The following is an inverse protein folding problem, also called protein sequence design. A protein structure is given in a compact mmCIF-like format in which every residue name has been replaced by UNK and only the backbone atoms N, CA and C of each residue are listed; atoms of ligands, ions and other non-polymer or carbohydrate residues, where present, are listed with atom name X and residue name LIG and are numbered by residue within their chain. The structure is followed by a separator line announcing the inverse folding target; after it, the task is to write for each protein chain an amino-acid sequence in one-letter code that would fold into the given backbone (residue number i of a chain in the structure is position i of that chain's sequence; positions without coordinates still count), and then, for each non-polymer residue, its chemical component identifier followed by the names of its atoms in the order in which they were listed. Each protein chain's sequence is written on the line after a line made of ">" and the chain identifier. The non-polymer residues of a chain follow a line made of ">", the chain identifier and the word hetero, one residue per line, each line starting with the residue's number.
data_IF_497426440980
#
_entry.id   IF_497426440980
#
_cell.length_a   1.000
_cell.length_b   1.000
_cell.length_c   1.000
_cell.angle_alpha   90.00
_cell.angle_beta   90.00
_cell.angle_gamma   90.00
#
_symmetry.space_group_name_H-M   'P 1'
#
loop_
_entity.id
_entity.type
_entity.pdbx_description
1 polymer ?
#
# COMPACT_ATOMS: atom_id res chain seq x y z
N UNK A 1 -7.77 29.38 8.60
CA UNK A 1 -6.88 28.41 9.22
C UNK A 1 -7.62 27.52 8.85
N UNK A 2 -7.64 26.35 7.89
CA UNK A 2 -8.01 25.63 7.48
C UNK A 2 -7.90 24.10 8.17
N UNK A 3 -8.34 23.80 8.99
CA UNK A 3 -7.77 22.21 9.66
C UNK A 3 -8.08 21.00 8.39
N UNK A 4 -7.09 20.56 7.65
CA UNK A 4 -7.18 19.57 6.92
C UNK A 4 -7.40 18.11 7.94
N UNK A 5 -8.70 17.76 7.94
CA UNK A 5 -9.18 16.13 8.74
C UNK A 5 -7.80 15.07 7.85
N UNK A 6 -7.32 14.25 8.52
CA UNK A 6 -6.70 13.16 8.54
C UNK A 6 -7.70 11.96 7.81
N UNK A 7 -7.46 11.57 6.77
CA UNK A 7 -8.45 10.50 6.45
C UNK A 7 -6.98 8.96 7.00
N UNK A 8 -7.94 8.68 8.22
CA UNK A 8 -7.38 7.20 8.91
C UNK A 8 -8.55 6.18 8.40
N UNK A 9 -8.00 5.57 7.70
CA UNK A 9 -8.63 4.35 7.55
C UNK A 9 -8.99 3.37 8.62
N UNK A 10 -9.78 3.37 9.29
CA UNK A 10 -9.53 2.79 10.35
C UNK A 10 -11.08 2.45 10.60
N UNK A 11 -11.52 1.18 10.37
CA UNK A 11 -13.16 0.19 10.14
C UNK A 11 -13.39 -0.31 11.73
N UNK A 12 -14.30 0.82 12.13
CA UNK A 12 -15.47 0.13 12.92
C UNK A 12 -16.75 0.70 13.52
N UNK A 13 -17.91 0.58 13.54
CA UNK A 13 -18.55 0.31 14.65
C UNK A 13 -20.33 -0.28 14.08
N UNK A 14 -20.76 -1.56 15.11
CA UNK A 14 -21.84 -1.72 14.52
C UNK A 14 -23.14 -1.41 16.03
N UNK A 15 -24.26 -1.13 15.82
CA UNK A 15 -25.11 -0.89 16.81
C UNK A 15 -26.09 -2.23 16.62
N UNK A 16 -26.33 -2.57 18.01
CA UNK A 16 -27.29 -3.79 17.75
C UNK A 16 -28.92 -2.99 18.09
N UNK A 17 -29.78 -4.14 17.69
CA UNK A 17 -31.00 -3.87 18.13
C UNK A 17 -31.59 -5.26 17.39
N UNK A 18 -32.86 -5.78 18.11
CA UNK A 18 -33.31 -7.42 17.59
C UNK A 18 -34.69 -7.65 16.41
N UNK A 19 -34.27 -9.06 15.86
CA UNK A 19 -34.57 -9.74 14.73
C UNK A 19 -36.45 -9.82 14.95
N UNK A 20 -36.91 -10.39 13.79
CA UNK A 20 -36.71 -10.95 12.88
C UNK A 20 -37.78 -10.65 11.50
N UNK A 21 -37.17 -10.03 10.11
CA UNK A 21 -37.44 -10.28 9.21
C UNK A 21 -36.59 -11.40 8.45
N UNK A 22 -36.73 -12.34 8.04
CA UNK A 22 -35.82 -13.16 6.89
C UNK A 22 -35.99 -12.15 5.16
N UNK A 23 -35.16 -11.16 5.28
CA UNK A 23 -34.80 -11.10 4.10
C UNK A 23 -33.13 -11.38 3.97
N UNK A 24 -33.89 -12.18 2.47
CA UNK A 24 -32.92 -12.66 1.79
C UNK A 24 -31.81 -12.22 1.30
N UNK A 25 -30.79 -12.44 1.57
CA UNK A 25 -29.68 -11.26 1.90
C UNK A 25 -29.07 -11.54 0.04
N UNK A 26 -29.67 -10.48 -0.80
CA UNK A 26 -29.32 -10.69 -1.83
C UNK A 26 -27.59 -9.99 -1.58
N UNK A 27 -26.72 -11.09 -2.29
CA UNK A 27 -25.41 -10.99 -1.81
C UNK A 27 -24.72 -10.51 -3.72
N UNK A 28 -25.15 -9.40 -3.87
CA UNK A 28 -24.71 -8.96 -4.96
C UNK A 28 -23.41 -9.06 -4.75
N UNK A 29 -22.77 -9.88 -5.44
CA UNK A 29 -21.29 -10.14 -5.51
C UNK A 29 -20.47 -8.95 -6.27
N UNK A 30 -20.39 -8.47 -5.41
CA UNK A 30 -19.63 -6.93 -5.45
C UNK A 30 -18.81 -7.07 -7.00
N UNK A 31 -18.53 -6.79 -8.06
CA UNK A 31 -18.20 -7.01 -9.22
C UNK A 31 -16.44 -7.14 -9.25
N UNK A 32 -16.06 -7.49 -9.69
CA UNK A 32 -14.50 -8.19 -10.26
C UNK A 32 -13.64 -6.57 -9.95
N UNK A 33 -13.04 -6.49 -9.83
CA UNK A 33 -12.16 -4.98 -9.88
C UNK A 33 -11.72 -5.03 -11.21
N UNK A 34 -12.13 -3.88 -11.73
CA UNK A 34 -12.07 -3.73 -13.36
C UNK A 34 -10.44 -3.05 -13.41
N UNK A 35 -9.95 -2.93 -14.36
CA UNK A 35 -8.70 -2.24 -14.86
C UNK A 35 -8.92 -1.34 -15.10
N UNK A 36 -8.34 -0.37 -15.30
CA UNK A 36 -8.01 1.02 -15.52
C UNK A 36 -7.12 2.36 -16.36
N UNK A 37 -5.84 1.46 -15.99
CA UNK A 37 -4.34 1.69 -16.23
C UNK A 37 -3.89 1.05 -17.78
N UNK A 38 -4.87 0.04 -17.66
CA UNK A 38 -3.85 -0.75 -18.86
C UNK A 38 -2.78 -1.90 -18.57
N UNK A 39 -2.86 -2.06 -17.18
CA UNK A 39 -2.15 -2.93 -16.36
C UNK A 39 -2.39 -4.48 -16.02
N UNK A 40 -1.92 -5.41 -16.14
CA UNK A 40 -1.93 -6.84 -16.33
C UNK A 40 -2.85 -6.99 -14.55
N UNK A 41 -3.99 -7.81 -14.88
CA UNK A 41 -4.87 -8.14 -13.58
C UNK A 41 -3.80 -9.20 -12.35
N UNK A 42 -2.91 -9.19 -12.84
CA UNK A 42 -1.92 -10.52 -11.96
C UNK A 42 -0.25 -10.08 -12.18
N UNK A 43 0.13 -9.93 -11.24
CA UNK A 43 1.63 -9.55 -10.84
C UNK A 43 2.65 -11.08 -10.54
N UNK A 44 3.87 -11.06 -10.82
CA UNK A 44 4.75 -11.73 -10.22
C UNK A 44 5.48 -11.34 -9.27
N UNK A 45 5.89 -11.18 -8.23
CA UNK A 45 6.96 -10.50 -7.74
C UNK A 45 7.28 -11.00 -6.44
N UNK A 46 8.94 -11.67 -6.79
CA UNK A 46 9.55 -12.46 -5.73
C UNK A 46 9.19 -13.60 -5.46
N UNK A 47 8.96 -14.06 -6.78
CA UNK A 47 8.37 -15.35 -6.14
C UNK A 47 6.70 -15.82 -6.22
N UNK A 48 6.45 -15.01 -5.81
CA UNK A 48 4.78 -14.31 -5.27
C UNK A 48 4.22 -13.74 -6.18
N UNK A 49 2.78 -14.19 -6.40
CA UNK A 49 1.76 -14.08 -7.17
C UNK A 49 0.69 -13.23 -6.26
N UNK A 50 0.33 -11.79 -7.11
CA UNK A 50 -0.54 -10.75 -6.45
C UNK A 50 -1.63 -11.08 -7.80
N UNK A 51 -3.02 -10.62 -7.05
CA UNK A 51 -4.28 -10.71 -7.92
C UNK A 51 -4.94 -8.96 -7.64
N UNK A 52 -5.33 -8.00 -8.57
CA UNK A 52 -6.01 -7.04 -8.67
C UNK A 52 -7.19 -7.18 -7.43
N UNK A 53 -7.22 -6.22 -6.50
CA UNK A 53 -8.31 -6.69 -5.51
C UNK A 53 -8.59 -5.02 -5.27
N UNK A 54 -8.42 -3.99 -5.61
CA UNK A 54 -9.33 -2.34 -5.79
C UNK A 54 -8.35 -1.81 -6.40
N UNK A 55 -9.41 -0.61 -7.27
CA UNK A 55 -8.95 0.34 -8.13
C UNK A 55 -9.62 1.39 -7.48
N UNK A 56 -8.76 2.70 -7.45
CA UNK A 56 -9.44 4.02 -6.52
C UNK A 56 -9.09 5.33 -7.56
N UNK A 57 -9.68 5.54 -8.33
CA UNK A 57 -9.52 6.50 -9.14
C UNK A 57 -10.10 8.11 -8.56
N UNK A 58 -9.29 9.13 -8.76
CA UNK A 58 -8.97 10.05 -7.91
C UNK A 58 -9.03 11.22 -9.56
N UNK A 59 -9.67 11.44 -10.35
CA UNK A 59 -9.91 12.26 -11.50
C UNK A 59 -9.38 13.42 -11.33
N UNK A 60 -9.60 14.10 -10.50
CA UNK A 60 -9.44 15.45 -9.60
C UNK A 60 -7.80 15.81 -9.72
N UNK A 61 -7.16 14.82 -9.33
CA UNK A 61 -5.99 14.72 -9.26
C UNK A 61 -4.78 14.26 -10.04
N UNK A 62 -5.56 13.97 -11.19
CA UNK A 62 -5.26 12.54 -12.24
C UNK A 62 -4.54 11.69 -12.05
N UNK A 63 -4.87 10.92 -10.95
CA UNK A 63 -4.29 9.79 -10.25
C UNK A 63 -4.97 8.75 -10.33
N UNK A 64 -5.15 7.37 -10.45
CA UNK A 64 -5.56 6.17 -10.38
C UNK A 64 -4.61 4.93 -9.29
N UNK A 65 -4.90 4.37 -7.89
CA UNK A 65 -4.54 3.47 -7.58
C UNK A 65 -4.86 2.72 -7.65
N UNK A 66 -3.68 1.28 -7.46
CA UNK A 66 -4.14 -0.04 -8.20
C UNK A 66 -4.09 -0.88 -6.61
N UNK A 67 -4.48 -1.58 -5.70
CA UNK A 67 -4.05 -2.33 -4.81
C UNK A 67 -4.13 -4.30 -5.65
N UNK A 68 -2.93 -4.61 -5.31
CA UNK A 68 -3.14 -6.06 -5.26
C UNK A 68 -2.40 -7.03 -4.10
N UNK A 69 -3.46 -7.93 -4.22
CA UNK A 69 -2.92 -8.95 -3.14
C UNK A 69 -2.63 -10.31 -3.38
N UNK A 70 -1.94 -11.18 -2.65
CA UNK A 70 -1.77 -12.67 -2.34
C UNK A 70 -3.00 -12.84 -2.40
N UNK A 71 -3.31 -14.59 -3.43
CA UNK A 71 -4.89 -15.27 -3.18
C UNK A 71 -4.78 -15.96 -1.81
N UNK A 72 -6.25 -15.33 -1.68
CA UNK A 72 -6.97 -15.45 -0.21
C UNK A 72 -6.90 -14.73 0.78
N UNK A 73 -5.74 -13.43 0.51
CA UNK A 73 -5.80 -12.23 1.29
C UNK A 73 -7.22 -10.80 1.36
N UNK A 74 -7.59 -10.21 2.16
CA UNK A 74 -8.80 -9.30 1.97
C UNK A 74 -8.65 -8.05 2.68
N UNK A 75 -8.40 -7.32 2.04
CA UNK A 75 -8.12 -5.64 1.75
C UNK A 75 -9.13 -5.22 3.37
N UNK A 76 -8.20 -4.54 4.00
CA UNK A 76 -7.95 -4.52 5.05
C UNK A 76 -7.07 -5.10 6.73
N UNK A 77 -7.13 -6.44 5.72
CA UNK A 77 -6.55 -7.39 6.52
C UNK A 77 -5.60 -8.25 6.35
N UNK A 78 -4.91 -7.30 4.98
CA UNK A 78 -3.87 -8.40 4.32
C UNK A 78 -2.31 -8.39 5.35
N UNK A 79 -1.62 -8.89 5.20
CA UNK A 79 -0.02 -9.59 5.65
C UNK A 79 0.70 -8.74 4.19
N UNK A 80 0.56 -8.59 2.96
CA UNK A 80 1.01 -8.42 2.21
C UNK A 80 0.42 -7.99 0.87
N UNK A 81 1.07 -6.64 0.49
CA UNK A 81 -0.10 -6.30 -0.91
C UNK A 81 1.52 -5.41 -1.62
N UNK A 82 1.32 -5.29 -2.78
CA UNK A 82 1.56 -4.88 -4.28
C UNK A 82 0.49 -3.47 -4.45
N UNK A 83 0.98 -2.35 -4.91
CA UNK A 83 0.73 -1.51 -4.92
C UNK A 83 1.26 -0.76 -6.28
N UNK A 84 0.21 0.08 -7.29
CA UNK A 84 0.48 0.75 -8.58
C UNK A 84 -0.34 1.87 -8.23
N UNK A 85 0.09 3.12 -8.20
CA UNK A 85 -0.02 4.18 -8.43
C UNK A 85 0.59 5.31 -9.04
N UNK A 86 -0.53 5.49 -9.79
CA UNK A 86 -0.44 6.42 -11.06
C UNK A 86 -0.88 7.66 -11.55
N UNK A 87 0.17 8.72 -11.12
CA UNK A 87 -0.11 10.22 -11.01
C UNK A 87 0.23 10.89 -12.81
N UNK A 88 -0.82 11.27 -13.51
CA UNK A 88 -0.66 11.98 -14.77
C UNK A 88 0.30 13.10 -14.78
N UNK A 89 0.71 13.27 -15.35
CA UNK A 89 1.78 14.37 -15.76
C UNK A 89 2.91 14.31 -15.38
N UNK A 90 4.04 14.81 -15.66
CA UNK A 90 5.86 14.99 -15.12
C UNK A 90 6.16 15.07 -13.89
N UNK A 91 6.35 14.78 -12.78
CA UNK A 91 6.27 15.06 -11.59
C UNK A 91 7.93 14.47 -11.34
N UNK A 92 8.63 15.07 -10.61
CA UNK A 92 9.81 14.74 -10.35
C UNK A 92 9.61 13.53 -9.13
N UNK A 93 10.21 12.48 -9.73
CA UNK A 93 10.41 11.08 -8.69
C UNK A 93 11.42 11.16 -7.41
N UNK A 94 12.20 11.91 -7.30
CA UNK A 94 13.35 12.05 -5.99
C UNK A 94 12.47 12.74 -5.38
N UNK A 95 11.89 14.31 -6.02
CA UNK A 95 11.03 15.04 -4.59
C UNK A 95 9.42 14.14 -4.23
N UNK A 96 9.35 13.43 -5.08
CA UNK A 96 8.23 12.72 -4.53
C UNK A 96 8.75 11.32 -3.97
N UNK A 97 9.56 10.90 -3.69
CA UNK A 97 10.17 10.06 -2.53
C UNK A 97 10.76 11.04 -1.17
N UNK A 98 11.11 12.36 -1.91
CA UNK A 98 11.88 12.52 -0.41
C UNK A 98 10.51 13.50 0.37
N UNK A 99 9.44 13.37 -0.16
CA UNK A 99 8.18 13.93 0.04
C UNK A 99 7.67 13.01 1.56
N UNK A 100 7.18 11.86 0.55
CA UNK A 100 6.90 10.64 1.40
C UNK A 100 7.89 10.11 2.64
N UNK A 101 9.10 10.50 2.21
CA UNK A 101 10.04 10.43 3.90
C UNK A 101 9.82 11.34 4.99
N UNK A 102 9.55 12.52 4.22
CA UNK A 102 9.44 13.61 5.45
C UNK A 102 7.95 13.09 5.87
N UNK A 103 6.93 12.78 5.52
CA UNK A 103 5.82 12.07 6.07
C UNK A 103 6.10 11.58 7.26
N UNK A 104 6.71 10.13 6.82
CA UNK A 104 7.43 9.08 7.70
C UNK A 104 8.45 10.08 8.91
N UNK A 105 9.07 10.71 8.86
CA UNK A 105 10.08 11.24 9.77
C UNK A 105 9.15 12.16 10.66
N UNK A 106 7.94 12.56 10.07
CA UNK A 106 6.95 13.68 10.69
C UNK A 106 6.33 12.63 11.51
N UNK A 107 6.04 11.76 11.36
CA UNK A 107 4.97 10.84 12.16
C UNK A 107 5.88 9.94 13.34
N UNK A 108 7.15 9.91 13.07
CA UNK A 108 8.10 9.34 14.20
C UNK A 108 7.60 10.86 15.69
N UNK A 109 8.41 11.49 14.87
CA UNK A 109 7.96 13.18 15.59
C UNK A 109 7.05 12.94 16.63
N UNK A 110 5.62 12.75 16.09
CA UNK A 110 4.14 12.79 16.35
C UNK A 110 4.13 11.63 17.21
N UNK A 111 4.79 10.52 17.58
CA UNK A 111 4.96 9.68 18.87
C UNK A 111 5.26 8.11 18.28
N UNK A 112 4.88 7.74 16.73
CA UNK A 112 5.25 6.55 16.41
C UNK A 112 6.85 6.00 16.41
N UNK A 113 6.88 5.72 17.41
CA UNK A 113 8.68 4.95 17.85
C UNK A 113 9.36 4.39 17.01
N UNK A 114 8.38 3.32 16.32
CA UNK A 114 9.15 2.69 15.24
C UNK A 114 8.94 3.27 13.56
N UNK A 115 8.16 4.76 13.47
CA UNK A 115 8.24 4.97 12.10
C UNK A 115 9.66 5.51 12.06
N UNK A 116 10.38 4.77 10.84
CA UNK A 116 11.83 4.99 10.00
C UNK A 116 11.58 5.31 8.89
N UNK A 117 12.73 5.48 8.21
CA UNK A 117 13.01 5.40 6.94
C UNK A 117 14.17 5.53 6.07
N UNK A 118 14.14 5.27 5.23
CA UNK A 118 15.77 5.65 4.24
C UNK A 118 15.23 5.95 2.38
N UNK A 119 16.06 7.28 1.72
CA UNK A 119 15.73 7.73 0.79
C UNK A 119 16.89 6.60 0.01
N UNK A 120 16.56 5.87 -1.43
CA UNK A 120 17.68 5.39 -1.75
C UNK A 120 17.10 5.90 -3.47
N UNK A 121 18.40 6.70 -4.14
CA UNK A 121 18.22 7.03 -5.40
C UNK A 121 18.40 6.19 -6.34
N UNK A 122 17.80 5.97 -7.01
CA UNK A 122 17.91 4.91 -8.49
C UNK A 122 18.50 5.50 -9.71
N UNK A 123 18.79 4.58 -10.48
CA UNK A 123 19.18 4.92 -12.12
C UNK A 123 18.29 5.73 -12.85
N UNK A 124 18.37 6.46 -13.84
CA UNK A 124 17.48 7.49 -14.48
C UNK A 124 16.68 8.04 -13.99
N UNK A 125 16.90 8.48 -13.33
CA UNK A 125 16.56 9.53 -11.42
C UNK A 125 15.16 9.19 -11.08
N UNK A 126 14.85 7.86 -10.86
CA UNK A 126 14.23 6.84 -10.11
C UNK A 126 14.67 6.90 -8.65
N UNK A 127 13.77 7.32 -7.46
CA UNK A 127 14.17 7.06 -6.49
C UNK A 127 13.38 5.88 -5.53
N UNK A 128 13.28 5.60 -4.09
CA UNK A 128 12.89 4.51 -3.59
C UNK A 128 12.81 5.26 -2.04
N UNK A 129 11.64 4.81 -1.10
CA UNK A 129 11.62 5.31 -0.01
C UNK A 129 11.66 3.58 0.56
N UNK A 130 12.40 3.43 1.54
CA UNK A 130 12.11 1.84 2.34
C UNK A 130 12.07 2.59 4.18
N UNK A 131 10.98 1.86 4.64
CA UNK A 131 10.50 2.65 5.74
C UNK A 131 9.68 1.84 6.52
N UNK A 132 9.02 1.11 7.59
CA UNK A 132 8.57 0.81 8.72
C UNK A 132 7.41 2.25 9.49
N UNK A 133 6.42 1.70 9.34
CA UNK A 133 5.26 2.51 10.51
C UNK A 133 4.69 1.71 11.56
N UNK A 134 4.17 2.25 12.39
CA UNK A 134 3.14 1.10 13.52
C UNK A 134 2.06 2.10 13.63
N UNK A 135 0.70 1.84 13.80
CA UNK A 135 -0.45 2.19 14.48
C UNK A 135 -0.85 1.37 15.42
N UNK A 136 -1.97 1.61 16.17
CA UNK A 136 -2.86 0.61 16.93
C UNK A 136 -4.05 0.71 16.39
N UNK A 137 -5.04 -0.30 16.26
CA UNK A 137 -6.17 -0.50 15.84
C UNK A 137 -6.78 -0.23 16.83
N UNK A 138 -8.71 0.00 16.53
CA UNK A 138 -9.47 -0.32 17.69
C UNK A 138 -9.64 -1.56 18.00
N UNK A 139 -9.49 -1.26 19.71
CA UNK A 139 -9.64 -2.19 20.83
C UNK A 139 -8.04 -1.85 20.96
N UNK A 140 -6.69 -1.64 20.77
CA UNK A 140 -5.57 -1.84 21.29
C UNK A 140 -4.48 -2.28 20.55
N UNK A 141 -4.97 -3.45 20.09
CA UNK A 141 -3.78 -4.60 19.18
C UNK A 141 -2.66 -3.17 18.02
N UNK A 142 -2.03 -3.66 18.30
CA UNK A 142 -0.32 -3.03 17.64
C UNK A 142 -0.41 -3.95 16.07
N UNK A 143 0.02 -2.84 14.80
CA UNK A 143 0.54 -3.01 13.74
C UNK A 143 1.31 -2.50 13.46
N UNK A 144 2.58 -3.23 12.78
CA UNK A 144 3.54 -2.94 12.36
C UNK A 144 3.66 -2.94 10.77
N UNK A 145 3.94 -2.14 10.11
CA UNK A 145 4.00 -2.44 8.64
C UNK A 145 5.18 -1.59 7.95
N UNK A 146 6.33 -2.51 6.66
CA UNK A 146 7.11 -2.38 5.99
C UNK A 146 6.56 -2.12 5.20
N UNK A 147 7.46 -1.33 4.41
CA UNK A 147 7.03 -0.63 3.04
C UNK A 147 8.36 -0.24 2.26
N UNK A 148 8.16 -0.75 0.97
CA UNK A 148 9.27 -0.05 0.07
C UNK A 148 8.83 0.29 -1.04
N UNK A 149 8.53 2.04 -1.59
CA UNK A 149 8.12 2.66 -2.60
C UNK A 149 8.95 2.71 -3.92
N UNK A 150 8.54 2.65 -4.70
CA UNK A 150 9.84 2.79 -6.20
C UNK A 150 9.08 3.79 -6.59
N UNK A 151 9.66 5.32 -6.90
CA UNK A 151 9.26 5.91 -8.12
C UNK A 151 9.61 6.10 -9.34
N UNK A 152 8.78 6.83 -10.70
CA UNK A 152 9.69 6.15 -11.69
C UNK A 152 9.03 7.13 -12.29
N UNK A 153 9.29 8.18 -13.58
CA UNK A 153 8.67 8.37 -14.68
C UNK A 153 9.13 7.14 -15.70
N UNK A 154 7.18 7.30 -15.87
CA UNK A 154 7.46 6.26 -17.28
C UNK A 154 5.56 6.65 -17.96
N UNK A 155 5.96 6.37 -19.41
CA UNK A 155 5.09 7.40 -20.56
C UNK A 155 4.46 8.97 -20.29
N UNK A 156 5.44 9.98 -19.37
CA UNK A 156 4.91 10.93 -19.22
C UNK A 156 4.08 10.98 -17.65
N UNK A 157 3.82 10.17 -16.86
CA UNK A 157 3.39 9.77 -15.76
C UNK A 157 4.41 9.22 -14.68
N UNK A 158 3.64 9.83 -13.44
CA UNK A 158 4.77 9.44 -12.44
C UNK A 158 4.38 8.01 -11.67
N UNK A 159 4.97 7.31 -11.43
CA UNK A 159 4.53 5.75 -11.13
C UNK A 159 4.99 5.38 -10.06
N UNK A 160 4.47 5.35 -9.18
CA UNK A 160 4.79 4.44 -7.73
C UNK A 160 4.53 2.98 -7.55
N UNK A 161 5.39 2.28 -7.83
CA UNK A 161 5.08 0.59 -7.13
C UNK A 161 5.87 0.67 -5.70
N UNK A 162 4.72 0.03 -5.13
CA UNK A 162 4.84 -0.51 -3.69
C UNK A 162 4.77 -1.75 -3.11
N UNK A 163 5.30 -2.11 -2.22
CA UNK A 163 5.74 -3.41 -1.64
C UNK A 163 4.92 -3.17 -0.58
N UNK A 164 4.04 -4.12 0.15
CA UNK A 164 4.07 -3.73 1.89
C UNK A 164 3.66 -5.26 2.33
N UNK A 165 4.71 -5.03 3.38
CA UNK A 165 4.04 -6.30 4.57
C UNK A 165 3.48 -5.69 6.01
N UNK A 166 3.18 -6.51 6.65
CA UNK A 166 2.11 -5.81 7.68
C UNK A 166 2.08 -7.17 8.96
N UNK A 167 2.27 -6.94 10.08
CA UNK A 167 2.22 -8.42 11.06
C UNK A 167 0.99 -7.41 11.99
N UNK A 168 0.28 -8.42 12.72
CA UNK A 168 -0.82 -7.72 13.73
C UNK A 168 -1.20 -8.55 14.85
N UNK A 169 -1.00 -7.76 15.90
CA UNK A 169 -0.24 -7.91 17.31
C UNK A 169 0.46 -8.32 17.86
N UNK A 170 1.27 -8.35 19.08
CA UNK A 170 1.97 -8.09 20.04
C UNK A 170 3.25 -9.01 19.73
N UNK A 171 3.01 -10.55 19.96
CA UNK A 171 3.18 -12.05 18.91
C UNK A 171 3.71 -11.97 17.66
N UNK A 172 2.94 -11.48 16.75
CA UNK A 172 3.41 -11.62 15.42
C UNK A 172 4.47 -10.02 14.92
N UNK A 173 4.02 -8.80 15.82
CA UNK A 173 4.82 -8.23 15.43
C UNK A 173 6.11 -8.12 16.45
N UNK A 174 6.51 -9.06 16.65
CA UNK A 174 7.81 -9.18 17.39
C UNK A 174 8.69 -10.36 16.73
N UNK A 175 7.78 -11.09 15.81
CA UNK A 175 8.39 -12.34 14.99
C UNK A 175 8.87 -11.43 13.72
N UNK A 176 7.47 -10.53 13.59
CA UNK A 176 7.74 -9.93 12.24
C UNK A 176 8.85 -9.04 11.89
N UNK A 177 9.51 -7.85 12.94
CA UNK A 177 10.15 -7.00 13.23
C UNK A 177 11.73 -7.85 13.23
N UNK A 178 11.82 -8.88 14.27
CA UNK A 178 13.09 -9.43 14.21
C UNK A 178 13.24 -10.45 12.37
N UNK A 179 12.23 -11.05 11.84
CA UNK A 179 12.85 -11.64 10.88
C UNK A 179 12.70 -10.56 9.66
N UNK A 180 12.36 -9.11 9.97
CA UNK A 180 12.22 -8.14 9.18
C UNK A 180 14.06 -7.82 8.19
N UNK A 181 15.28 -7.88 9.23
CA UNK A 181 16.23 -7.90 8.96
C UNK A 181 16.77 -8.65 7.68
N UNK A 182 16.24 -9.65 8.00
CA UNK A 182 16.46 -10.85 6.71
C UNK A 182 16.11 -10.74 5.40
N UNK A 183 14.78 -10.53 5.58
CA UNK A 183 13.71 -10.01 4.08
C UNK A 183 13.47 -9.16 3.75
N UNK A 184 13.80 -8.00 4.30
CA UNK A 184 13.31 -6.68 4.06
C UNK A 184 14.64 -6.54 2.49
N UNK A 185 16.16 -6.65 2.64
CA UNK A 185 17.00 -6.16 1.52
C UNK A 185 16.06 -6.77 0.21
N UNK A 186 16.42 -8.28 0.30
CA UNK A 186 16.05 -9.30 -0.89
C UNK A 186 14.03 -8.89 -1.44
N UNK A 187 13.19 -8.62 -0.42
CA UNK A 187 11.87 -7.82 -1.54
C UNK A 187 12.26 -6.72 -1.71
N UNK A 188 13.12 -5.77 -1.46
CA UNK A 188 13.24 -4.21 -1.57
C UNK A 188 13.78 -4.61 -3.11
N UNK A 189 15.12 -5.31 -3.12
CA UNK A 189 15.63 -5.44 -4.72
C UNK A 189 14.52 -5.90 -5.33
N UNK A 190 13.99 -7.22 -5.47
CA UNK A 190 12.75 -7.66 -6.21
C UNK A 190 11.96 -6.11 -6.77
N UNK A 191 11.71 -5.77 -5.73
CA UNK A 191 10.64 -4.43 -6.16
C UNK A 191 11.31 -3.27 -6.89
N UNK A 192 12.38 -2.97 -6.89
CA UNK A 192 13.60 -1.76 -7.16
C UNK A 192 13.79 -2.68 -9.05
N UNK A 193 13.93 -4.09 -9.00
CA UNK A 193 14.13 -4.86 -10.53
C UNK A 193 12.61 -5.00 -10.78
N UNK A 194 11.45 -4.36 -10.69
CA UNK A 194 10.44 -4.91 -11.12
C UNK A 194 9.93 -4.06 -12.50
N UNK A 195 8.87 -4.38 -12.77
CA UNK A 195 8.07 -3.89 -13.48
C UNK A 195 6.58 -4.33 -14.04
N UNK A 196 6.01 -3.57 -13.98
CA UNK A 196 4.30 -3.53 -14.18
C UNK A 196 4.25 -4.39 -15.27
N UNK A 197 3.43 -5.74 -15.13
CA UNK A 197 3.14 -5.87 -16.77
C UNK A 197 1.99 -5.00 -17.40
N UNK A 198 2.27 -4.75 -18.12
CA UNK A 198 0.78 -4.08 -18.99
C UNK A 198 -0.38 -5.26 -19.94
N UNK A 199 -1.12 -4.82 -19.70
CA UNK A 199 -2.47 -6.14 -20.74
C UNK A 199 -1.85 -5.61 -21.86
N UNK A 200 -1.37 -7.06 -22.48
CA UNK A 200 -1.15 -7.06 -23.68
C UNK A 200 -2.63 -6.61 -24.63
N UNK A 201 -2.58 -6.18 -25.78
CA UNK A 201 -3.86 -6.44 -26.35
C UNK A 201 -4.03 -7.20 -26.78
#
# INVERSE_FOLDING_TARGET
>A
MGSMVVVLALAALWGVAPCPAAHARSTVAAAAPQDRTGMALRHQLGGRSYQLAAVHPEPAAGRILQEYLPPGQVLGQQTEMLMIDLVQGRHDPVQAAQRKLQEILARREQGDMLANGELLLGPGGSAAVDFVLSATLPGGGLVVEWNAYHYRQLDGALVLTGLSRRAYGDEAVTAFLTGLKERRGPDRNALLAWQPELSRP
#
